data_IF_099813075451
#
_entry.id   IF_099813075451
#
_cell.length_a   1.000
_cell.length_b   1.000
_cell.length_c   1.000
_cell.angle_alpha   90.00
_cell.angle_beta   90.00
_cell.angle_gamma   90.00
#
_symmetry.space_group_name_H-M   'P 1'
#
loop_
_entity.id
_entity.type
_entity.pdbx_description
1 polymer ?
#
# COMPACT_ATOMS: atom_id res chain seq x y z
N UNK A 1 -3.95 -18.60 69.94
CA UNK A 1 -4.61 -17.65 68.93
C UNK A 1 -3.25 -17.29 67.89
N UNK A 2 -1.98 -16.59 68.60
CA UNK A 2 -0.68 -16.31 68.16
C UNK A 2 -0.66 -17.35 66.49
N UNK A 3 -0.43 -18.53 67.00
CA UNK A 3 0.12 -20.02 65.95
C UNK A 3 -1.27 -19.83 63.91
N UNK A 4 -2.37 -19.40 65.00
CA UNK A 4 -3.65 -19.55 63.86
C UNK A 4 -3.69 -17.94 62.73
N UNK A 5 -2.87 -17.23 63.69
CA UNK A 5 -2.93 -15.94 62.79
C UNK A 5 -1.53 -15.74 61.71
N UNK A 6 -0.43 -16.45 62.05
CA UNK A 6 0.52 -17.23 61.35
C UNK A 6 0.13 -18.13 59.79
N UNK A 7 -0.97 -19.14 60.15
CA UNK A 7 -1.46 -19.96 59.05
C UNK A 7 -1.87 -19.02 57.86
N UNK A 8 -2.87 -18.57 58.74
CA UNK A 8 -3.78 -17.62 57.52
C UNK A 8 -3.06 -16.47 57.01
N UNK A 9 -2.07 -15.80 57.54
CA UNK A 9 -1.26 -14.70 56.90
C UNK A 9 -0.38 -15.95 55.72
N UNK A 10 0.53 -17.39 55.49
CA UNK A 10 1.00 -17.75 55.33
C UNK A 10 -0.30 -18.67 54.07
N UNK A 11 -1.32 -18.36 54.20
CA UNK A 11 -1.90 -18.92 53.04
C UNK A 11 -2.31 -18.12 52.15
N UNK A 12 -2.46 -16.81 52.51
CA UNK A 12 -2.84 -15.44 51.91
C UNK A 12 -2.23 -15.29 50.86
N UNK A 13 -0.57 -15.19 51.10
CA UNK A 13 0.94 -15.11 50.73
C UNK A 13 0.90 -16.28 49.40
N UNK A 14 0.56 -17.65 49.69
CA UNK A 14 0.84 -18.44 48.71
C UNK A 14 -0.43 -17.91 47.83
N UNK A 15 -1.73 -17.40 47.71
CA UNK A 15 -2.64 -17.29 46.76
C UNK A 15 -2.53 -16.04 45.91
N UNK A 16 -1.21 -15.39 45.95
CA UNK A 16 -0.91 -14.38 44.81
C UNK A 16 0.17 -15.01 43.71
N UNK A 17 0.42 -15.80 43.62
CA UNK A 17 1.45 -16.13 42.77
C UNK A 17 0.76 -16.80 41.17
N UNK A 18 -0.33 -16.68 41.02
CA UNK A 18 -1.31 -17.11 39.63
C UNK A 18 -2.12 -15.95 38.67
N UNK A 19 -0.87 -14.83 38.44
CA UNK A 19 -0.82 -14.20 37.10
C UNK A 19 0.03 -15.02 36.25
N UNK A 20 0.00 -16.07 35.55
CA UNK A 20 0.50 -16.54 34.52
C UNK A 20 0.24 -15.02 33.48
N UNK A 21 1.77 -14.40 33.21
CA UNK A 21 1.69 -13.58 31.89
C UNK A 21 0.99 -13.83 30.89
N UNK A 22 1.17 -15.48 30.66
CA UNK A 22 0.80 -16.04 29.15
C UNK A 22 -0.93 -16.18 28.67
N UNK A 23 -1.63 -15.34 29.76
CA UNK A 23 -3.36 -15.59 29.75
C UNK A 23 -3.56 -13.98 28.97
N UNK A 24 -3.31 -13.40 29.21
CA UNK A 24 -3.05 -11.63 28.80
C UNK A 24 -2.50 -11.48 27.28
N UNK A 25 -1.69 -12.50 26.63
CA UNK A 25 -0.85 -12.81 25.51
C UNK A 25 -1.97 -13.48 24.53
N UNK A 26 -3.38 -13.63 24.81
CA UNK A 26 -4.01 -13.97 23.39
C UNK A 26 -4.11 -13.36 22.45
N UNK A 27 -3.33 -13.85 21.58
CA UNK A 27 -3.51 -13.17 19.80
C UNK A 27 -5.48 -13.38 19.53
N UNK A 28 -5.71 -12.66 19.11
CA UNK A 28 -6.90 -13.07 18.10
C UNK A 28 -7.13 -13.85 17.24
N UNK A 29 -7.91 -14.93 17.36
CA UNK A 29 -8.05 -16.67 16.54
C UNK A 29 -8.27 -15.91 15.37
N UNK A 30 -8.82 -14.69 15.59
CA UNK A 30 -9.96 -14.53 13.84
C UNK A 30 -9.02 -13.11 13.12
N UNK A 31 -8.09 -12.22 13.93
CA UNK A 31 -7.59 -11.21 13.23
C UNK A 31 -5.93 -12.26 12.23
N UNK A 32 -5.76 -11.61 11.38
CA UNK A 32 -4.59 -11.39 10.41
C UNK A 32 -3.36 -10.65 11.34
N UNK A 33 -3.13 -11.32 12.52
CA UNK A 33 -1.44 -11.01 12.83
C UNK A 33 -0.52 -10.56 12.28
N UNK A 34 0.45 -10.76 12.24
CA UNK A 34 1.77 -10.22 11.72
C UNK A 34 2.73 -11.79 11.98
N UNK A 35 2.17 -12.01 13.10
CA UNK A 35 2.74 -13.67 13.16
C UNK A 35 2.22 -14.82 12.36
N UNK A 36 1.06 -14.77 12.01
CA UNK A 36 0.48 -15.50 11.50
C UNK A 36 0.19 -15.39 10.18
N UNK A 37 0.50 -13.97 9.63
CA UNK A 37 0.63 -13.95 8.09
C UNK A 37 1.95 -13.41 7.76
N UNK A 38 2.05 -14.01 6.06
CA UNK A 38 3.02 -13.57 5.38
C UNK A 38 4.12 -15.10 5.84
N UNK A 39 3.29 -15.67 6.06
CA UNK A 39 4.31 -17.00 6.03
C UNK A 39 4.25 -18.24 5.55
N UNK A 40 3.33 -17.93 3.79
CA UNK A 40 3.35 -18.81 2.82
C UNK A 40 2.92 -18.05 1.60
N UNK A 41 3.33 -18.72 0.66
CA UNK A 41 2.96 -17.86 -1.10
C UNK A 41 1.94 -17.35 -1.12
N UNK A 42 0.96 -18.03 -0.56
CA UNK A 42 -0.89 -17.81 -0.90
C UNK A 42 -1.04 -16.65 -0.08
N UNK A 43 -0.30 -16.29 1.20
CA UNK A 43 -0.41 -15.04 1.86
C UNK A 43 0.15 -13.72 1.25
N UNK A 44 1.27 -13.98 0.60
CA UNK A 44 1.52 -13.18 -0.25
C UNK A 44 0.36 -12.78 -1.67
N UNK A 45 0.19 -13.69 -1.87
CA UNK A 45 -0.74 -13.70 -3.36
C UNK A 45 -2.29 -13.19 -3.03
N UNK A 46 -2.76 -13.35 -1.63
CA UNK A 46 -3.89 -12.57 -0.95
C UNK A 46 -4.07 -11.52 -1.14
N UNK A 47 -2.67 -11.23 -0.09
CA UNK A 47 -2.50 -9.60 -0.31
C UNK A 47 -2.18 -9.11 -0.91
N UNK A 48 -1.34 -9.13 -1.70
CA UNK A 48 -1.03 -8.58 -3.48
C UNK A 48 -2.41 -8.07 -4.50
N UNK A 49 -3.32 -9.70 -4.32
CA UNK A 49 -4.62 -8.96 -4.92
C UNK A 49 -5.16 -7.89 -4.60
N UNK A 50 -5.19 -7.53 -3.00
CA UNK A 50 -5.73 -6.11 -2.94
C UNK A 50 -5.41 -5.11 -3.15
N UNK A 51 -4.12 -5.05 -3.94
CA UNK A 51 -3.71 -3.88 -4.67
C UNK A 51 -4.22 -3.65 -6.08
N UNK A 52 -4.96 -4.51 -6.56
CA UNK A 52 -5.83 -4.34 -7.71
C UNK A 52 -6.76 -2.92 -7.35
N UNK A 53 -7.11 -3.39 -6.68
CA UNK A 53 -8.41 -2.06 -6.00
C UNK A 53 -7.58 -0.59 -5.69
N UNK A 54 -7.09 -0.38 -6.16
CA UNK A 54 -5.85 1.03 -6.13
C UNK A 54 -5.95 1.16 -8.16
N UNK A 55 -6.07 0.45 -9.31
CA UNK A 55 -6.38 0.64 -10.24
C UNK A 55 -7.52 1.73 -10.23
N UNK A 56 -7.69 2.31 -11.42
CA UNK A 56 -9.10 2.97 -11.81
C UNK A 56 -10.02 2.16 -12.28
N UNK A 57 -11.28 1.59 -11.76
CA UNK A 57 -11.95 1.17 -12.42
C UNK A 57 -12.54 1.57 -13.53
N UNK A 58 -12.70 0.77 -15.04
CA UNK A 58 -13.32 0.84 -15.81
C UNK A 58 -14.86 1.42 -16.03
N UNK A 59 -15.28 1.16 -14.77
CA UNK A 59 -16.57 1.80 -14.92
C UNK A 59 -16.93 3.62 -14.29
N UNK A 60 -15.42 3.68 -13.60
CA UNK A 60 -15.19 4.71 -12.40
C UNK A 60 -14.40 5.78 -13.71
N UNK A 61 -14.24 5.18 -14.75
CA UNK A 61 -13.34 6.18 -15.44
C UNK A 61 -14.58 6.84 -17.04
N UNK A 62 -15.34 6.05 -17.24
CA UNK A 62 -16.41 5.98 -18.26
C UNK A 62 -17.91 6.85 -17.68
N UNK A 63 -18.05 7.24 -16.81
CA UNK A 63 -19.17 7.61 -15.89
C UNK A 63 -18.79 9.27 -15.75
N UNK A 64 -17.94 9.64 -16.64
CA UNK A 64 -17.66 10.68 -16.73
C UNK A 64 -17.01 11.59 -15.53
N UNK A 65 -16.72 11.10 -15.04
CA UNK A 65 -15.50 11.48 -13.93
C UNK A 65 -14.28 12.26 -13.85
N UNK A 66 -13.73 12.45 -14.92
CA UNK A 66 -12.41 12.54 -16.07
C UNK A 66 -12.94 13.96 -17.11
N UNK A 67 -14.10 13.51 -17.72
CA UNK A 67 -14.67 14.35 -18.94
C UNK A 67 -15.90 15.52 -17.94
N UNK A 68 -16.66 15.49 -16.92
CA UNK A 68 -17.13 16.65 -15.84
C UNK A 68 -16.14 17.24 -15.57
N UNK A 69 -14.59 16.88 -15.24
CA UNK A 69 -13.18 17.70 -15.02
C UNK A 69 -13.06 18.43 -16.51
N UNK A 70 -14.06 18.51 -17.34
CA UNK A 70 -14.07 19.10 -18.95
C UNK A 70 -14.80 19.96 -19.07
N UNK A 71 -14.72 21.06 -20.73
CA UNK A 71 -15.76 21.52 -21.15
C UNK A 71 -16.43 20.41 -22.20
N UNK A 72 -15.95 18.79 -22.25
CA UNK A 72 -16.80 17.86 -23.41
C UNK A 72 -17.83 17.48 -22.54
N UNK A 73 -18.46 17.24 -21.52
CA UNK A 73 -19.54 16.98 -21.12
C UNK A 73 -19.89 17.73 -20.07
N UNK A 74 -21.27 18.03 -19.58
CA UNK A 74 -22.03 18.52 -18.63
C UNK A 74 -22.90 17.33 -17.99
N UNK A 75 -23.45 17.40 -16.76
CA UNK A 75 -24.31 16.75 -16.10
C UNK A 75 -25.55 17.10 -16.32
N UNK A 76 -26.49 16.35 -16.42
CA UNK A 76 -27.81 16.38 -16.63
C UNK A 76 -28.35 17.47 -15.65
N UNK A 77 -27.60 16.75 -14.34
CA UNK A 77 -28.27 17.60 -13.06
C UNK A 77 -27.81 19.05 -12.69
N UNK A 78 -26.76 19.46 -13.50
CA UNK A 78 -26.41 20.54 -13.24
C UNK A 78 -25.07 20.77 -12.41
N UNK A 79 -24.53 19.40 -11.91
CA UNK A 79 -23.12 19.16 -11.20
C UNK A 79 -22.09 19.17 -12.27
N UNK A 80 -22.15 20.43 -12.19
CA UNK A 80 -20.34 20.52 -13.27
C UNK A 80 -19.08 20.18 -12.42
N UNK A 81 -18.26 19.90 -12.02
CA UNK A 81 -16.93 19.82 -11.26
C UNK A 81 -16.43 21.30 -11.05
N UNK A 82 -16.33 21.67 -10.22
CA UNK A 82 -15.71 22.69 -10.07
C UNK A 82 -14.19 23.59 -10.83
N UNK A 83 -13.84 22.41 -11.07
CA UNK A 83 -12.44 22.70 -12.17
C UNK A 83 -13.43 22.88 -13.66
N UNK A 84 -14.18 22.40 -14.25
CA UNK A 84 -15.47 22.38 -15.27
C UNK A 84 -15.62 24.20 -15.08
N UNK A 85 -16.05 24.58 -14.41
CA UNK A 85 -16.04 25.93 -14.12
C UNK A 85 -15.62 27.04 -13.18
N UNK A 86 -14.58 26.63 -13.36
CA UNK A 86 -12.91 27.61 -12.78
C UNK A 86 -13.27 28.07 -11.90
N UNK A 87 -13.62 27.10 -10.61
CA UNK A 87 -14.05 27.26 -9.54
C UNK A 87 -13.36 26.90 -8.28
N UNK A 88 -12.59 25.89 -9.12
CA UNK A 88 -11.64 25.02 -7.89
C UNK A 88 -10.75 26.10 -7.21
N UNK A 89 -11.28 25.20 -5.73
CA UNK A 89 -10.03 26.58 -4.74
C UNK A 89 -9.08 25.09 -4.12
N UNK A 90 -8.04 25.54 -4.09
CA UNK A 90 -7.30 24.60 -3.11
C UNK A 90 -7.46 24.76 -1.89
N UNK A 91 -8.19 23.60 -1.63
CA UNK A 91 -8.33 22.81 -0.42
C UNK A 91 -7.69 21.94 0.23
N UNK A 92 -7.72 21.20 1.29
CA UNK A 92 -6.95 19.78 2.17
C UNK A 92 -7.76 18.75 1.79
N UNK A 93 -9.46 19.21 1.46
CA UNK A 93 -10.08 17.69 1.45
C UNK A 93 -10.17 17.16 0.15
N UNK A 94 -9.52 18.12 -0.77
CA UNK A 94 -8.93 17.42 -2.43
C UNK A 94 -8.13 16.72 -2.77
N UNK A 95 -7.34 17.14 -1.18
CA UNK A 95 -5.62 16.36 -1.77
C UNK A 95 -5.67 14.98 -1.45
N UNK A 96 -5.06 14.34 -2.95
CA UNK A 96 -5.02 12.58 -3.35
C UNK A 96 -4.05 12.24 -1.75
N UNK A 97 -4.00 12.75 -0.67
CA UNK A 97 -3.26 12.20 0.23
C UNK A 97 -3.43 10.88 0.34
N UNK A 98 -4.23 10.30 0.29
CA UNK A 98 -5.00 8.63 0.77
C UNK A 98 -4.02 7.79 0.03
N UNK A 99 -3.70 8.26 -1.20
CA UNK A 99 -2.49 7.67 -2.31
C UNK A 99 -1.59 7.07 -0.71
N UNK A 100 -0.84 7.77 0.04
CA UNK A 100 -0.08 7.12 0.98
C UNK A 100 -0.05 5.86 2.04
N UNK A 101 -1.74 5.55 2.01
CA UNK A 101 -1.95 4.37 2.74
C UNK A 101 -1.93 3.81 1.82
N UNK A 102 -2.22 3.40 0.28
CA UNK A 102 -1.59 2.37 -0.66
C UNK A 102 -0.20 1.92 -0.78
N UNK A 103 0.41 3.16 -0.59
CA UNK A 103 2.05 3.10 -0.43
C UNK A 103 2.50 2.57 1.02
N UNK A 104 1.77 2.89 1.70
CA UNK A 104 2.41 1.97 2.92
C UNK A 104 1.84 0.49 2.80
N UNK A 105 0.37 0.28 2.29
CA UNK A 105 0.00 -1.78 2.06
C UNK A 105 1.58 -1.98 1.27
N UNK A 106 1.84 -1.58 -0.02
CA UNK A 106 2.89 -1.52 -0.81
C UNK A 106 3.78 -2.38 -0.02
N UNK A 107 4.96 -1.30 0.94
CA UNK A 107 5.97 -1.07 1.45
C UNK A 107 5.26 -2.25 2.76
N UNK A 108 3.96 -2.78 3.02
CA UNK A 108 4.45 -3.69 4.14
C UNK A 108 4.77 -5.72 3.71
N UNK A 109 4.24 -5.51 2.10
CA UNK A 109 4.25 -6.45 1.28
C UNK A 109 6.02 -6.70 1.04
N UNK A 110 6.50 -5.46 0.50
CA UNK A 110 7.92 -5.61 0.50
C UNK A 110 8.59 -6.22 1.60
N UNK A 111 8.20 -5.31 2.90
CA UNK A 111 9.20 -5.53 4.34
C UNK A 111 8.81 -6.86 4.91
N UNK A 112 7.60 -7.18 4.74
CA UNK A 112 7.46 -9.02 5.19
C UNK A 112 8.12 -10.09 4.10
N UNK A 113 8.10 -9.71 2.42
CA UNK A 113 9.09 -10.26 1.81
C UNK A 113 10.82 -10.49 2.23
N UNK A 114 10.99 -9.50 2.83
CA UNK A 114 12.70 -9.40 3.26
C UNK A 114 12.70 -10.49 4.72
N UNK A 115 11.61 -10.86 5.43
CA UNK A 115 11.38 -11.59 6.39
C UNK A 115 10.94 -12.65 6.22
N UNK A 116 10.73 -13.32 4.68
CA UNK A 116 10.44 -14.44 4.48
C UNK A 116 10.99 -15.46 4.61
N UNK A 117 10.90 -16.53 5.30
CA UNK A 117 11.76 -17.83 5.71
C UNK A 117 11.86 -19.01 4.66
N UNK A 118 10.67 -19.21 3.62
CA UNK A 118 10.50 -19.68 2.41
C UNK A 118 11.73 -19.43 1.31
N UNK A 119 11.47 -20.48 -0.04
CA UNK A 119 12.46 -19.50 -1.06
C UNK A 119 11.77 -18.21 -1.66
N UNK A 120 12.38 -17.22 -1.53
CA UNK A 120 12.51 -15.83 -2.18
C UNK A 120 11.36 -16.03 -3.75
N UNK A 121 11.76 -17.13 -4.10
CA UNK A 121 11.84 -16.67 -5.62
C UNK A 121 9.81 -17.52 -5.61
N UNK A 122 9.68 -18.01 -4.88
CA UNK A 122 7.97 -18.53 -4.55
C UNK A 122 6.92 -17.07 -4.71
N UNK A 123 7.29 -16.19 -3.64
CA UNK A 123 7.46 -14.41 -3.44
C UNK A 123 7.37 -13.91 -4.53
N UNK A 124 8.63 -13.93 -5.66
CA UNK A 124 8.97 -13.26 -6.31
C UNK A 124 7.94 -12.40 -7.49
N UNK A 125 7.03 -12.87 -7.26
CA UNK A 125 5.71 -12.33 -8.42
C UNK A 125 4.70 -10.92 -7.50
N UNK A 126 4.80 -11.88 -6.74
CA UNK A 126 4.29 -10.76 -5.45
C UNK A 126 4.81 -9.79 -4.76
N UNK A 127 5.98 -9.49 -4.84
CA UNK A 127 6.99 -8.60 -4.64
C UNK A 127 7.37 -7.70 -5.96
N UNK A 128 6.95 -8.37 -7.09
CA UNK A 128 7.25 -7.48 -8.08
C UNK A 128 5.84 -6.64 -8.37
N UNK A 129 4.85 -7.30 -8.33
CA UNK A 129 3.53 -6.44 -7.85
C UNK A 129 3.34 -5.07 -6.92
N UNK A 130 4.06 -5.50 -5.86
CA UNK A 130 4.14 -4.62 -4.77
C UNK A 130 5.19 -3.46 -5.01
N UNK A 131 6.18 -3.28 -5.76
CA UNK A 131 6.82 -2.58 -6.64
C UNK A 131 6.22 -1.62 -7.62
N UNK A 132 5.33 -2.37 -8.82
CA UNK A 132 4.61 -2.12 -9.82
C UNK A 132 3.44 -1.28 -9.07
N UNK A 133 2.28 -1.15 -7.95
CA UNK A 133 1.73 -0.34 -7.22
C UNK A 133 2.37 0.41 -6.92
N UNK A 134 3.67 0.32 -6.01
CA UNK A 134 4.15 1.62 -5.16
C UNK A 134 4.72 2.55 -6.78
N UNK A 135 5.30 2.04 -7.49
CA UNK A 135 5.56 2.75 -9.02
C UNK A 135 4.22 3.80 -9.08
N UNK A 136 3.04 3.03 -9.63
CA UNK A 136 1.57 3.03 -10.40
C UNK A 136 1.11 4.79 -9.21
N UNK A 137 1.18 4.48 -7.47
CA UNK A 137 0.63 5.11 -6.81
C UNK A 137 1.57 6.66 -6.88
N UNK A 138 2.82 6.50 -6.69
CA UNK A 138 4.21 7.35 -6.68
C UNK A 138 3.91 8.47 -8.10
N UNK A 139 3.59 7.55 -9.32
CA UNK A 139 3.54 8.06 -10.54
C UNK A 139 2.12 9.05 -10.46
N UNK A 140 0.95 8.86 -9.64
CA UNK A 140 0.28 9.67 -9.21
C UNK A 140 0.56 10.73 -8.32
N UNK A 141 0.76 10.56 -7.49
CA UNK A 141 1.40 11.43 -6.14
C UNK A 141 2.19 12.74 -7.57
N UNK A 142 3.24 12.37 -8.06
CA UNK A 142 4.26 13.15 -8.87
C UNK A 142 3.01 14.04 -10.00
N UNK A 143 1.84 13.50 -10.77
CA UNK A 143 1.24 13.79 -11.51
C UNK A 143 0.34 15.40 -11.06
N UNK A 144 0.24 14.73 -9.66
CA UNK A 144 -0.93 16.02 -8.71
C UNK A 144 -0.01 16.94 -8.13
N UNK A 145 1.28 17.01 -7.73
CA UNK A 145 1.68 17.26 -6.39
C UNK A 145 3.20 17.85 -6.61
N UNK A 146 4.09 17.17 -8.11
CA UNK A 146 5.02 16.97 -8.38
C UNK A 146 5.91 16.35 -7.17
N UNK A 147 7.10 16.57 -6.67
CA UNK A 147 7.95 16.06 -5.41
C UNK A 147 7.39 15.96 -4.23
N UNK A 148 7.33 15.07 -3.86
CA UNK A 148 6.50 14.50 -2.84
C UNK A 148 7.40 13.73 -1.83
N UNK A 149 7.47 13.60 -0.53
CA UNK A 149 8.05 13.00 0.58
C UNK A 149 8.26 11.47 0.18
N UNK A 150 8.82 10.92 0.06
CA UNK A 150 9.41 9.13 -0.27
C UNK A 150 9.47 8.50 0.92
N UNK A 151 8.36 7.79 1.05
CA UNK A 151 8.07 6.80 2.16
C UNK A 151 8.61 5.24 1.35
N UNK A 152 9.85 4.61 2.05
CA UNK A 152 9.74 3.17 1.63
C UNK A 152 9.75 2.00 2.89
N UNK A 153 9.11 2.55 3.94
CA UNK A 153 9.20 1.28 5.28
C UNK A 153 7.70 2.24 5.45
N UNK A 154 6.24 0.99 6.37
CA UNK A 154 5.60 1.47 6.76
C UNK A 154 6.19 2.50 8.19
N UNK A 155 5.48 3.34 8.42
CA UNK A 155 6.14 4.47 9.39
C UNK A 155 4.37 3.57 10.35
N UNK A 156 5.09 4.18 11.77
CA UNK A 156 4.40 4.06 12.98
C UNK A 156 3.72 5.11 13.03
N UNK A 157 2.59 4.77 13.91
CA UNK A 157 2.12 6.63 14.58
C UNK A 157 2.83 7.35 15.25
N UNK A 158 3.65 8.66 14.86
CA UNK A 158 4.00 9.24 15.78
C UNK A 158 5.69 9.60 15.31
N UNK A 159 5.63 9.09 14.19
CA UNK A 159 7.36 9.07 13.27
C UNK A 159 7.70 10.07 13.43
N UNK A 160 8.92 10.35 13.63
CA UNK A 160 9.54 11.69 13.11
C UNK A 160 10.04 12.07 11.73
N UNK A 161 10.03 10.97 11.07
CA UNK A 161 9.73 10.84 9.12
C UNK A 161 8.32 11.71 8.66
N UNK A 162 7.50 11.56 9.50
CA UNK A 162 6.01 11.36 8.79
C UNK A 162 5.88 12.72 8.86
N UNK A 163 7.18 13.76 9.29
CA UNK A 163 7.21 15.67 9.13
C UNK A 163 8.00 15.87 8.17
N UNK A 164 8.97 15.12 7.12
CA UNK A 164 9.87 14.86 6.58
C UNK A 164 9.32 15.88 5.37
N UNK A 165 10.34 16.62 5.15
CA UNK A 165 10.15 17.46 4.00
C UNK A 165 9.98 16.77 2.35
N UNK A 166 9.59 17.17 1.35
CA UNK A 166 9.25 16.81 0.05
C UNK A 166 10.51 16.43 -0.45
N UNK A 167 10.49 15.46 -1.05
CA UNK A 167 11.50 14.82 -2.19
C UNK A 167 11.70 15.81 -3.53
N UNK A 168 12.53 16.08 -3.81
CA UNK A 168 12.47 16.57 -5.41
C UNK A 168 11.97 16.11 -6.54
N UNK A 169 11.13 16.45 -7.49
CA UNK A 169 10.19 15.54 -8.67
C UNK A 169 11.28 14.21 -9.31
N UNK A 170 12.84 14.83 -9.26
CA UNK A 170 13.34 13.98 -9.83
C UNK A 170 13.86 12.68 -8.91
N UNK A 171 14.25 13.00 -8.13
CA UNK A 171 14.20 11.53 -6.53
C UNK A 171 12.79 10.44 -6.95
N UNK A 172 11.84 11.50 -6.88
CA UNK A 172 10.34 10.44 -7.19
C UNK A 172 10.67 9.45 -8.33
N UNK A 173 10.78 10.82 -10.01
CA UNK A 173 10.76 10.12 -11.00
C UNK A 173 11.82 9.10 -10.51
N UNK A 174 13.31 8.85 -10.09
CA UNK A 174 14.10 7.88 -9.94
C UNK A 174 13.59 6.77 -9.12
N UNK A 175 12.99 6.85 -8.33
CA UNK A 175 12.11 6.00 -7.30
C UNK A 175 10.97 5.21 -8.40
N UNK A 176 10.42 6.22 -9.00
CA UNK A 176 8.97 5.44 -9.85
C UNK A 176 10.13 4.49 -10.73
N UNK A 177 11.05 4.95 -11.55
CA UNK A 177 11.73 3.92 -12.73
C UNK A 177 12.48 3.22 -12.01
N UNK A 178 13.28 2.86 -10.55
CA UNK A 178 13.69 2.03 -10.13
C UNK A 178 12.58 0.91 -9.61
N UNK A 179 11.29 1.29 -9.17
CA UNK A 179 10.67 0.28 -9.03
C UNK A 179 10.10 -0.49 -10.34
N UNK A 180 9.92 0.06 -11.11
CA UNK A 180 9.43 -0.49 -12.02
C UNK A 180 10.65 -1.42 -12.83
N UNK A 181 11.47 -1.61 -12.65
CA UNK A 181 12.74 -2.18 -13.52
C UNK A 181 12.75 -3.50 -12.33
N UNK A 182 12.29 -3.14 -11.33
CA UNK A 182 12.46 -4.70 -10.43
C UNK A 182 11.43 -5.31 -10.72
N UNK A 183 9.69 -4.68 -10.98
CA UNK A 183 8.84 -5.07 -11.65
C UNK A 183 8.81 -5.78 -12.69
N UNK A 184 9.37 -5.24 -13.71
CA UNK A 184 9.52 -5.92 -15.19
C UNK A 184 10.74 -7.08 -14.93
N UNK A 185 11.38 -7.00 -13.89
CA UNK A 185 12.46 -8.14 -13.48
C UNK A 185 12.31 -9.30 -12.94
N UNK A 186 10.87 -9.64 -12.53
CA UNK A 186 10.28 -10.39 -11.39
C UNK A 186 9.08 -10.89 -12.23
N UNK A 187 8.38 -9.73 -12.81
CA UNK A 187 6.84 -10.47 -13.26
C UNK A 187 6.70 -11.42 -14.31
N UNK A 188 6.04 -11.89 -14.51
CA UNK A 188 5.81 -12.87 -15.66
C UNK A 188 5.44 -12.33 -17.16
N UNK A 189 5.49 -12.99 -17.98
CA UNK A 189 5.26 -12.53 -19.37
C UNK A 189 3.91 -12.95 -19.03
N UNK A 190 2.68 -12.26 -20.26
CA UNK A 190 1.34 -12.16 -20.29
C UNK A 190 1.03 -13.87 -20.71
N UNK A 191 1.78 -14.61 -21.57
CA UNK A 191 1.32 -15.50 -21.83
C UNK A 191 1.50 -17.20 -20.45
N UNK A 192 2.34 -16.55 -19.90
CA UNK A 192 2.61 -17.47 -18.53
C UNK A 192 1.52 -17.03 -17.35
N UNK A 193 0.98 -16.07 -17.40
CA UNK A 193 -0.09 -15.71 -16.27
C UNK A 193 -1.05 -17.01 -16.45
N UNK A 194 -1.51 -17.94 -15.17
CA UNK A 194 -1.85 -19.05 -15.19
C UNK A 194 -3.83 -18.04 -15.56
N UNK A 195 -4.39 -19.15 -16.03
CA UNK A 195 -6.01 -18.75 -16.40
C UNK A 195 -6.83 -18.26 -15.02
N UNK A 196 -6.74 -18.35 -13.90
CA UNK A 196 -7.36 -17.95 -12.85
C UNK A 196 -6.77 -16.60 -12.20
N UNK A 197 -5.15 -16.22 -13.36
CA UNK A 197 -4.98 -14.76 -12.43
C UNK A 197 -4.79 -14.05 -13.66
N UNK A 198 -5.39 -14.32 -14.67
CA UNK A 198 -5.98 -13.38 -16.21
C UNK A 198 -6.35 -11.96 -15.57
N UNK A 199 -5.44 -11.11 -16.00
CA UNK A 199 -5.70 -9.50 -15.69
C UNK A 199 -4.69 -8.86 -14.48
N UNK A 200 -3.98 -10.16 -13.58
CA UNK A 200 -2.86 -9.49 -13.13
C UNK A 200 -1.52 -8.96 -13.65
N UNK A 201 -0.87 -7.80 -13.27
CA UNK A 201 -0.06 -7.18 -14.28
C UNK A 201 1.21 -8.14 -14.72
N UNK A 202 1.16 -7.72 -15.84
CA UNK A 202 2.19 -8.95 -16.56
C UNK A 202 3.34 -7.64 -16.96
N UNK A 203 4.73 -8.52 -17.45
CA UNK A 203 5.73 -7.68 -17.69
C UNK A 203 5.63 -6.82 -18.84
N UNK A 204 4.86 -7.19 -19.79
CA UNK A 204 4.96 -5.81 -20.71
C UNK A 204 3.93 -4.94 -20.10
N UNK A 205 2.90 -5.27 -19.85
CA UNK A 205 2.29 -3.87 -18.41
C UNK A 205 2.91 -3.53 -17.96
N UNK A 206 4.01 -4.03 -17.32
CA UNK A 206 4.51 -3.07 -16.48
C UNK A 206 6.08 -2.36 -17.37
N UNK A 207 6.15 -2.61 -18.38
CA UNK A 207 6.93 -1.86 -19.60
C UNK A 207 6.43 -0.84 -20.26
N UNK A 208 5.02 -1.33 -20.77
CA UNK A 208 4.37 -0.51 -20.98
C UNK A 208 4.10 1.15 -19.98
N UNK A 209 3.80 0.56 -18.81
CA UNK A 209 3.84 1.95 -17.94
C UNK A 209 4.75 2.70 -17.69
N UNK A 210 6.61 1.99 -17.79
CA UNK A 210 7.36 2.51 -18.05
C UNK A 210 7.79 3.64 -19.05
N UNK A 211 6.86 3.24 -19.87
CA UNK A 211 7.22 3.62 -21.35
C UNK A 211 6.00 5.25 -21.32
N UNK A 212 5.08 5.03 -20.38
CA UNK A 212 4.38 5.73 -20.34
C UNK A 212 4.63 7.36 -19.26
N UNK A 213 5.43 6.62 -18.08
CA UNK A 213 6.44 7.62 -17.13
C UNK A 213 7.07 8.13 -17.89
N UNK A 214 7.80 7.55 -18.56
CA UNK A 214 9.45 8.46 -19.31
C UNK A 214 8.83 9.10 -20.30
N UNK A 215 7.75 8.65 -21.65
CA UNK A 215 7.06 9.91 -22.01
C UNK A 215 6.53 11.63 -21.66
N UNK A 216 5.76 11.01 -20.20
CA UNK A 216 4.93 12.15 -19.16
C UNK A 216 6.39 13.08 -18.66
N UNK A 217 7.22 12.74 -18.31
CA UNK A 217 8.63 13.48 -17.76
C UNK A 217 9.32 14.13 -18.93
N UNK A 218 9.39 13.10 -20.03
CA UNK A 218 9.88 14.27 -21.43
C UNK A 218 9.52 14.96 -22.29
N UNK A 219 7.79 15.27 -21.41
CA UNK A 219 6.70 16.17 -22.10
C UNK A 219 6.73 17.51 -21.33
N UNK A 220 7.15 17.13 -20.14
CA UNK A 220 6.83 18.21 -18.43
C UNK A 220 8.04 19.17 -18.46
N UNK A 221 9.50 18.51 -19.32
CA UNK A 221 10.86 19.50 -18.93
C UNK A 221 10.10 20.30 -20.46
#
# INVERSE_FOLDING_TARGET
MKKIIYIIACACMMGFSSCADTFLDLEPLDSRTDQVYFKTPTHFREFSNGFYSQLFGWRSGITGHMDLQSDLVTSRNGEQSDIGYGALVVNDKDACWDIYNSIRTNNILLQRAESYAGDPREIQEYVSEAHFFRAYNYFSLLQHFGGVPIVLVPYDTGDSRLKAPRNSRYEVVDLILSDLDKAIAGLPIEQNIADADKGHISRQGAKAFKARVLLYEATWR
#
